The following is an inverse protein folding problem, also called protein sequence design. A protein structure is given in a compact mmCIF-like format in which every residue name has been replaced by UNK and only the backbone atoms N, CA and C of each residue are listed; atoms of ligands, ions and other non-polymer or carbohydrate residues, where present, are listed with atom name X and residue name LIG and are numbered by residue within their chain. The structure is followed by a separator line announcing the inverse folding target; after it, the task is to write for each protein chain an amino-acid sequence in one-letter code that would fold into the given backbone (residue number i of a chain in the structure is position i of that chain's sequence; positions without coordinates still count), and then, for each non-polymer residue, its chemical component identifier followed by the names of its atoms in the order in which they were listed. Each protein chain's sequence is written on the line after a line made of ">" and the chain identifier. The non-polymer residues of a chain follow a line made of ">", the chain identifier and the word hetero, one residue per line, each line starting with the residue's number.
data_IF_053369590890
#
_entry.id   IF_053369590890
#
_cell.length_a   1.000
_cell.length_b   1.000
_cell.length_c   1.000
_cell.angle_alpha   90.00
_cell.angle_beta   90.00
_cell.angle_gamma   90.00
#
_symmetry.space_group_name_H-M   'P 1'
#
loop_
_entity.id
_entity.type
_entity.pdbx_description
1 polymer ?
#
# COMPACT_ATOMS: atom_id res chain seq x y z
N UNK A 1 9.56 -12.16 -27.48
CA UNK A 1 9.84 -13.43 -28.11
C UNK A 1 11.03 -13.92 -29.21
N UNK A 2 11.38 -12.41 -29.91
CA UNK A 2 12.97 -12.47 -30.90
C UNK A 2 13.97 -12.90 -29.77
N UNK A 3 14.37 -13.10 -28.35
CA UNK A 3 15.14 -13.98 -27.76
C UNK A 3 15.08 -15.10 -28.03
N UNK A 4 14.23 -15.54 -27.78
CA UNK A 4 13.99 -16.90 -27.50
C UNK A 4 14.13 -18.15 -28.73
N UNK A 5 14.00 -16.88 -30.19
CA UNK A 5 13.77 -17.86 -31.34
C UNK A 5 15.71 -17.59 -31.55
N UNK A 6 16.14 -16.66 -31.06
CA UNK A 6 17.62 -16.43 -31.36
C UNK A 6 18.50 -17.60 -30.49
N UNK A 7 17.92 -17.85 -29.39
CA UNK A 7 18.51 -18.94 -28.06
C UNK A 7 18.51 -20.18 -29.26
N UNK A 8 16.74 -20.65 -29.40
CA UNK A 8 16.81 -21.84 -29.96
C UNK A 8 17.33 -22.14 -31.31
N UNK A 9 18.43 -21.08 -31.98
CA UNK A 9 18.91 -21.08 -33.27
C UNK A 9 20.36 -21.13 -32.95
N UNK A 10 21.07 -21.14 -31.46
CA UNK A 10 22.68 -21.27 -30.47
C UNK A 10 22.63 -22.20 -30.74
N UNK A 11 21.56 -23.51 -30.17
CA UNK A 11 21.68 -24.77 -29.64
C UNK A 11 22.00 -25.37 -30.63
N UNK A 12 22.91 -25.54 -32.18
CA UNK A 12 23.27 -25.75 -32.74
C UNK A 12 24.72 -26.06 -32.77
N UNK A 13 25.30 -27.47 -32.48
CA UNK A 13 26.48 -27.46 -31.94
C UNK A 13 27.79 -27.09 -33.51
N UNK A 14 27.14 -27.36 -34.88
CA UNK A 14 27.92 -27.46 -35.89
C UNK A 14 27.81 -25.75 -36.56
N UNK A 15 27.67 -24.82 -35.44
CA UNK A 15 27.95 -23.26 -35.87
C UNK A 15 27.68 -22.41 -34.89
N UNK A 16 28.91 -22.69 -33.97
CA UNK A 16 29.39 -22.08 -32.72
C UNK A 16 29.06 -20.61 -32.27
N UNK A 17 29.56 -19.87 -34.06
CA UNK A 17 28.98 -18.68 -34.34
C UNK A 17 27.76 -18.17 -34.01
N UNK A 18 26.64 -18.65 -33.91
CA UNK A 18 25.12 -18.71 -33.52
C UNK A 18 25.49 -18.58 -32.04
N UNK A 19 25.88 -19.37 -31.17
CA UNK A 19 26.26 -18.64 -29.63
C UNK A 19 26.67 -17.52 -29.04
N UNK A 20 27.66 -16.78 -29.97
CA UNK A 20 27.85 -15.64 -30.05
C UNK A 20 26.96 -14.84 -29.85
N UNK A 21 26.58 -15.22 -31.64
CA UNK A 21 25.34 -13.90 -31.56
C UNK A 21 24.36 -13.85 -30.79
N UNK A 22 23.79 -14.79 -30.03
CA UNK A 22 23.06 -15.08 -29.07
C UNK A 22 23.62 -14.30 -27.81
N UNK A 23 24.68 -14.35 -27.29
CA UNK A 23 24.78 -13.36 -26.25
C UNK A 23 25.20 -12.10 -26.37
N UNK A 24 25.33 -11.53 -27.67
CA UNK A 24 25.20 -10.38 -28.67
C UNK A 24 23.44 -9.65 -28.45
N UNK A 25 22.82 -10.15 -28.62
CA UNK A 25 21.48 -10.08 -28.40
C UNK A 25 20.84 -9.78 -27.43
N UNK A 26 21.21 -10.77 -26.64
CA UNK A 26 20.87 -10.44 -25.24
C UNK A 26 21.78 -9.42 -24.82
N UNK A 27 22.87 -8.91 -24.63
CA UNK A 27 24.11 -8.02 -24.19
C UNK A 27 22.89 -6.77 -24.90
N UNK A 28 22.62 -6.47 -25.96
CA UNK A 28 21.32 -5.65 -26.86
C UNK A 28 20.56 -5.39 -26.10
N UNK A 29 19.48 -6.68 -25.76
CA UNK A 29 18.49 -6.60 -24.77
C UNK A 29 18.61 -5.55 -23.76
N UNK A 30 19.52 -6.55 -22.71
CA UNK A 30 19.70 -5.93 -21.42
C UNK A 30 20.09 -4.26 -21.64
N UNK A 31 21.22 -4.05 -22.17
CA UNK A 31 21.41 -2.41 -21.77
C UNK A 31 20.00 -1.65 -22.65
N UNK A 32 18.97 -1.75 -23.37
CA UNK A 32 17.90 -1.27 -23.77
C UNK A 32 16.68 -1.32 -22.37
N UNK A 33 16.54 -2.51 -21.66
CA UNK A 33 15.93 -2.21 -20.61
C UNK A 33 16.28 -1.90 -19.44
N UNK A 34 17.81 -1.87 -18.94
CA UNK A 34 18.00 -1.44 -17.81
C UNK A 34 18.61 0.19 -17.86
N UNK A 35 18.33 0.76 -16.88
CA UNK A 35 17.43 2.23 -16.41
C UNK A 35 18.81 2.94 -16.01
N UNK A 36 19.38 3.50 -16.87
CA UNK A 36 20.83 4.86 -16.92
C UNK A 36 20.56 5.23 -15.82
N UNK A 37 19.37 5.91 -15.26
CA UNK A 37 19.17 6.60 -14.39
C UNK A 37 19.19 6.45 -13.17
N UNK A 38 19.38 5.28 -12.85
CA UNK A 38 19.31 4.28 -11.50
C UNK A 38 20.64 3.77 -11.22
N UNK A 39 21.12 2.57 -12.45
CA UNK A 39 22.12 2.42 -12.67
C UNK A 39 23.43 3.31 -13.44
N UNK A 40 24.82 3.29 -13.51
CA UNK A 40 25.75 4.08 -13.52
C UNK A 40 27.13 3.22 -13.89
N UNK A 41 26.43 2.01 -14.93
CA UNK A 41 27.49 0.93 -15.35
C UNK A 41 27.21 0.80 -16.55
N UNK A 42 27.93 0.29 -17.46
CA UNK A 42 28.28 -0.28 -18.50
C UNK A 42 28.11 -1.57 -18.97
N UNK A 43 28.41 -1.92 -17.71
CA UNK A 43 28.07 -3.72 -18.11
C UNK A 43 27.25 -4.11 -17.61
N UNK A 44 25.84 -4.57 -18.08
CA UNK A 44 24.70 -4.68 -17.94
C UNK A 44 24.64 -6.14 -16.82
N UNK A 45 25.47 -6.84 -16.66
CA UNK A 45 25.27 -7.80 -15.28
C UNK A 45 26.18 -7.20 -13.88
N UNK A 46 26.59 -6.67 -13.91
CA UNK A 46 26.66 -5.50 -12.18
C UNK A 46 25.56 -4.49 -12.66
N UNK A 47 25.04 -4.01 -13.59
CA UNK A 47 23.85 -3.21 -13.59
C UNK A 47 22.44 -4.35 -13.48
N UNK A 48 22.25 -5.38 -13.11
CA UNK A 48 21.67 -5.98 -12.33
C UNK A 48 21.65 -6.75 -11.28
N UNK A 49 22.74 -7.10 -10.80
CA UNK A 49 23.15 -6.79 -9.24
C UNK A 49 22.71 -5.57 -8.80
N UNK A 50 23.19 -4.76 -8.88
CA UNK A 50 22.73 -3.29 -8.58
C UNK A 50 21.58 -3.31 -8.35
N UNK A 51 20.68 -3.14 -9.57
CA UNK A 51 19.22 -2.95 -9.40
C UNK A 51 18.78 -3.86 -8.37
N UNK A 52 19.33 -5.27 -8.16
CA UNK A 52 18.91 -6.13 -7.23
C UNK A 52 18.69 -5.83 -5.84
N UNK A 53 20.20 -5.09 -5.30
CA UNK A 53 20.41 -4.75 -4.26
C UNK A 53 19.66 -2.97 -4.07
N UNK A 54 19.77 -2.27 -5.05
CA UNK A 54 18.68 -1.25 -5.19
C UNK A 54 17.02 -1.60 -4.56
N UNK A 55 16.62 -2.72 -5.52
CA UNK A 55 14.83 -3.34 -5.14
C UNK A 55 14.45 -4.09 -3.78
N UNK A 56 15.52 -4.84 -3.16
CA UNK A 56 15.57 -5.14 -2.00
C UNK A 56 15.48 -3.92 -1.15
N UNK A 57 16.51 -2.70 -1.34
CA UNK A 57 16.09 -1.79 -0.39
C UNK A 57 15.29 -1.12 -0.88
N UNK A 58 14.90 -0.41 -1.56
CA UNK A 58 13.16 -0.03 -1.65
C UNK A 58 12.12 -1.04 -1.28
N UNK A 59 12.06 -2.13 -0.92
CA UNK A 59 11.32 -3.35 -0.53
C UNK A 59 11.28 -3.45 1.07
N UNK A 60 12.43 -3.45 1.41
CA UNK A 60 12.52 -3.05 2.99
C UNK A 60 12.05 -1.58 3.09
N UNK A 61 12.41 -0.44 2.56
CA UNK A 61 11.80 1.31 2.95
C UNK A 61 10.65 0.82 3.10
N UNK A 62 9.74 0.25 1.80
CA UNK A 62 8.26 0.09 1.68
C UNK A 62 7.65 -0.21 2.66
N UNK A 63 8.29 -1.54 3.07
CA UNK A 63 7.71 -2.31 3.93
C UNK A 63 7.34 -1.40 5.48
N UNK A 64 8.88 -0.71 6.22
CA UNK A 64 9.02 0.16 6.77
C UNK A 64 7.79 1.06 6.64
N UNK A 65 7.74 1.97 6.02
CA UNK A 65 6.51 3.07 5.61
C UNK A 65 5.38 2.00 5.72
N UNK A 66 5.05 1.08 5.01
CA UNK A 66 3.71 0.76 5.41
C UNK A 66 3.52 0.43 6.94
N UNK A 67 4.50 -0.50 8.14
CA UNK A 67 4.16 -0.54 8.88
C UNK A 67 4.08 0.77 9.66
N UNK A 68 4.72 1.46 9.47
CA UNK A 68 4.43 3.20 10.06
C UNK A 68 3.02 4.00 9.43
N UNK A 69 2.87 3.64 8.81
CA UNK A 69 1.18 4.07 8.14
C UNK A 69 0.29 3.11 9.17
N UNK A 70 0.34 2.20 9.38
CA UNK A 70 -0.68 0.70 9.46
C UNK A 70 -1.02 1.70 11.30
N UNK A 71 0.23 1.68 11.79
CA UNK A 71 0.72 2.47 13.18
C UNK A 71 0.38 3.39 13.35
N UNK A 72 -0.13 4.45 12.45
CA UNK A 72 -0.60 5.84 12.60
C UNK A 72 -1.94 5.86 12.60
N UNK A 73 -2.16 5.33 11.71
CA UNK A 73 -4.29 4.79 11.13
C UNK A 73 -4.87 4.01 11.93
N UNK A 74 -3.83 3.39 12.96
CA UNK A 74 -4.53 2.88 13.96
C UNK A 74 -4.89 3.82 15.31
N UNK A 75 -3.82 4.65 15.12
CA UNK A 75 -4.11 5.68 16.28
C UNK A 75 -4.92 6.80 16.37
N UNK A 76 -5.44 7.10 14.76
CA UNK A 76 -6.42 8.40 14.14
C UNK A 76 -7.46 7.63 14.63
N UNK A 77 -7.85 6.26 14.08
CA UNK A 77 -9.13 5.33 14.11
C UNK A 77 -9.48 5.17 15.64
N UNK A 78 -8.92 4.90 16.64
CA UNK A 78 -8.86 5.08 18.04
C UNK A 78 -9.01 7.00 18.53
N UNK A 79 -8.64 7.62 18.42
CA UNK A 79 -9.07 8.63 18.67
C UNK A 79 -10.16 9.21 17.92
N UNK A 80 -10.55 9.20 17.16
CA UNK A 80 -12.08 8.79 16.56
C UNK A 80 -13.16 8.25 17.03
N UNK A 81 -12.50 6.88 17.80
CA UNK A 81 -14.04 6.44 18.50
C UNK A 81 -13.72 6.64 19.54
N UNK A 82 -12.66 6.77 20.23
CA UNK A 82 -12.73 7.80 21.79
C UNK A 82 -13.99 9.04 21.34
N UNK A 83 -13.49 10.04 20.44
CA UNK A 83 -14.16 11.32 20.63
C UNK A 83 -15.58 10.86 20.19
N UNK A 84 -16.29 9.92 19.33
CA UNK A 84 -17.30 9.63 18.77
C UNK A 84 -18.19 9.16 20.43
N UNK A 85 -17.37 8.02 21.07
CA UNK A 85 -18.19 7.71 22.24
C UNK A 85 -18.47 8.93 23.46
N UNK A 86 -17.15 9.82 23.28
CA UNK A 86 -17.10 11.36 24.24
C UNK A 86 -18.77 12.00 23.77
N UNK A 87 -18.50 11.89 22.36
CA UNK A 87 -19.91 13.17 21.81
C UNK A 87 -20.93 12.07 22.18
N UNK A 88 -21.40 11.35 22.15
CA UNK A 88 -22.45 10.46 22.20
C UNK A 88 -23.06 10.39 23.72
N UNK A 89 -22.29 10.29 24.38
CA UNK A 89 -22.37 10.91 25.93
C UNK A 89 -22.70 11.95 26.67
N UNK A 90 -22.25 13.46 25.93
CA UNK A 90 -22.15 14.51 25.97
C UNK A 90 -23.75 14.63 25.45
N UNK A 91 -24.62 13.87 24.18
CA UNK A 91 -25.73 14.10 23.83
C UNK A 91 -27.02 13.54 24.61
N UNK A 92 -26.48 12.38 25.01
CA UNK A 92 -27.06 11.38 26.30
C UNK A 92 -27.85 12.57 27.71
N UNK A 93 -26.40 13.40 28.07
CA UNK A 93 -26.47 14.14 28.96
C UNK A 93 -27.47 15.42 28.63
N UNK A 94 -27.05 16.20 27.40
CA UNK A 94 -28.33 17.18 26.62
C UNK A 94 -29.52 16.57 26.96
N UNK A 95 -29.59 15.18 26.53
CA UNK A 95 -31.30 14.77 26.23
C UNK A 95 -31.99 14.38 27.95
N UNK A 96 -30.93 14.27 28.73
CA UNK A 96 -31.60 14.06 30.14
C UNK A 96 -32.26 15.46 30.82
N UNK A 97 -31.00 16.27 30.20
CA UNK A 97 -31.55 18.05 30.42
C UNK A 97 -33.21 18.32 29.59
N UNK A 98 -32.90 18.29 28.96
CA UNK A 98 -33.77 18.57 27.38
C UNK A 98 -35.36 17.14 27.83
N UNK A 99 -35.35 16.64 28.36
CA UNK A 99 -36.49 15.58 29.02
C UNK A 99 -37.18 16.48 30.08
N UNK A 100 -36.92 17.82 30.61
CA UNK A 100 -37.56 18.35 31.93
C UNK A 100 -38.51 19.95 31.41
N UNK A 101 -38.09 19.72 29.84
CA UNK A 101 -37.69 21.48 29.40
C UNK A 101 -38.97 20.81 28.32
N UNK A 102 -40.31 21.87 28.68
CA UNK A 102 -41.85 21.94 27.81
C UNK A 102 -42.01 22.93 27.75
N UNK A 103 -42.73 23.45 26.29
CA UNK A 103 -43.11 24.84 26.11
C UNK A 103 -44.30 24.27 25.40
N UNK A 104 -46.03 24.94 25.87
CA UNK A 104 -47.14 25.05 25.27
C UNK A 104 -47.67 23.10 25.40
N UNK A 105 -47.81 22.56 24.46
CA UNK A 105 -48.13 20.95 23.96
C UNK A 105 -46.69 20.21 23.44
N UNK A 106 -45.73 21.02 23.58
CA UNK A 106 -44.01 20.24 23.36
C UNK A 106 -44.12 19.40 24.97
N UNK A 107 -44.06 18.55 25.10
CA UNK A 107 -44.02 17.97 26.32
C UNK A 107 -42.08 17.15 26.49
N UNK A 108 -41.51 17.15 25.62
CA UNK A 108 -40.03 16.84 25.58
C UNK A 108 -39.52 17.39 24.28
N UNK A 109 -37.84 17.19 24.22
CA UNK A 109 -37.38 17.40 22.90
C UNK A 109 -35.72 16.59 22.96
N UNK A 110 -35.58 15.79 22.11
CA UNK A 110 -34.49 15.28 22.11
C UNK A 110 -33.72 14.77 20.72
N UNK A 111 -32.78 14.95 21.08
CA UNK A 111 -31.06 14.96 20.31
C UNK A 111 -31.09 13.57 19.64
N UNK A 112 -31.51 13.11 18.47
CA UNK A 112 -30.65 11.75 17.77
C UNK A 112 -29.36 12.11 17.35
N UNK A 113 -28.84 10.74 17.54
CA UNK A 113 -27.31 10.48 16.95
C UNK A 113 -27.04 9.51 16.98
N UNK A 114 -26.80 9.23 15.24
CA UNK A 114 -26.37 8.30 14.94
C UNK A 114 -25.04 8.51 13.86
N UNK A 115 -23.87 7.80 14.15
CA UNK A 115 -22.84 7.25 13.23
C UNK A 115 -23.28 6.80 12.34
N UNK A 116 -22.63 7.57 11.25
CA UNK A 116 -22.91 6.89 9.66
C UNK A 116 -21.95 5.68 9.67
N UNK A 117 -22.72 4.85 8.77
CA UNK A 117 -22.45 3.65 9.10
C UNK A 117 -21.14 3.68 7.97
N UNK A 118 -21.25 4.28 7.06
CA UNK A 118 -19.42 4.82 5.83
C UNK A 118 -18.40 5.26 6.95
N UNK A 119 -19.03 5.75 8.38
CA UNK A 119 -17.58 5.73 8.78
C UNK A 119 -17.29 4.81 9.83
N UNK A 120 -18.39 4.14 10.49
CA UNK A 120 -17.94 2.96 11.02
C UNK A 120 -17.46 1.80 10.35
N UNK A 121 -17.70 1.70 9.06
CA UNK A 121 -17.06 1.01 8.19
C UNK A 121 -15.71 0.90 8.25
N UNK A 122 -15.32 2.25 7.68
CA UNK A 122 -13.98 2.67 7.96
C UNK A 122 -12.89 2.48 8.70
N UNK A 123 -13.46 2.71 10.02
CA UNK A 123 -12.98 2.64 11.45
C UNK A 123 -12.80 1.52 11.66
N UNK A 124 -13.63 0.41 11.32
CA UNK A 124 -13.44 -1.06 11.49
C UNK A 124 -12.25 -1.81 10.27
N UNK A 125 -12.16 -1.40 9.49
CA UNK A 125 -10.85 -1.79 8.18
C UNK A 125 -9.80 -1.03 8.93
N UNK A 126 -9.60 0.00 9.26
CA UNK A 126 -8.72 0.38 9.73
C UNK A 126 -8.04 0.07 11.39
N UNK A 127 -9.01 -0.42 11.62
CA UNK A 127 -8.39 -1.84 12.49
C UNK A 127 -8.25 -2.86 12.53
N UNK A 128 -8.91 -3.45 11.43
CA UNK A 128 -8.99 -4.50 11.09
C UNK A 128 -7.57 -5.04 9.85
N UNK A 129 -7.51 -3.98 9.27
CA UNK A 129 -5.97 -4.41 8.03
C UNK A 129 -4.88 -5.58 8.80
N UNK A 130 -4.67 -5.47 10.25
CA UNK A 130 -3.70 -6.01 10.54
C UNK A 130 -3.52 -7.41 11.36
N UNK A 131 -4.75 -7.72 11.43
CA UNK A 131 -4.90 -9.70 11.57
C UNK A 131 -4.61 -10.55 11.05
N UNK A 132 -4.29 -9.79 9.03
CA UNK A 132 -3.47 -10.51 8.15
C UNK A 132 -2.29 -10.50 8.15
N UNK A 133 -1.13 -9.81 9.00
CA UNK A 133 -0.27 -9.03 9.13
C UNK A 133 0.86 -9.83 9.90
N UNK A 134 0.00 -10.47 11.26
CA UNK A 134 0.85 -11.54 12.26
C UNK A 134 1.23 -12.55 11.92
#
# INVERSE_FOLDING_TARGET
>A
EHLRDVLRMSEDPKRPERKIQFFVAVYQHLRERIRQDIIRTDDPVEAIEQMEIELSRLTEELTSREQKLAISSRSVANIIRKTIQREQNRIRMLNQGLQNVSFGQVNSVRLNVNVRETHAMLLDVLSEQHEQHQ
#
